data_IF_200679007788
#
_entry.id   IF_200679007788
#
_cell.length_a   1.000
_cell.length_b   1.000
_cell.length_c   1.000
_cell.angle_alpha   90.00
_cell.angle_beta   90.00
_cell.angle_gamma   90.00
#
_symmetry.space_group_name_H-M   'P 1'
#
loop_
_entity.id
_entity.type
_entity.pdbx_description
1 polymer ?
#
# COMPACT_ATOMS: atom_id res chain seq x y z
N UNK A 1 4.14 -13.98 -2.39
CA UNK A 1 3.94 -13.10 -3.69
C UNK A 1 4.24 -11.29 -3.47
N UNK A 2 5.34 -11.23 -3.78
CA UNK A 2 5.86 -9.81 -3.51
C UNK A 2 4.15 -9.01 -3.91
N UNK A 3 4.42 -7.83 -2.79
CA UNK A 3 2.99 -6.98 -3.57
C UNK A 3 3.51 -5.89 -4.81
N UNK A 4 4.16 -6.03 -5.34
CA UNK A 4 4.49 -5.10 -6.48
C UNK A 4 3.61 -5.81 -8.05
N UNK A 5 3.08 -4.85 -8.57
CA UNK A 5 2.55 -4.72 -9.51
C UNK A 5 3.19 -5.11 -10.78
N UNK A 6 3.41 -6.52 -11.14
CA UNK A 6 4.50 -7.02 -12.71
C UNK A 6 4.28 -5.63 -13.78
N UNK A 7 3.15 -5.29 -13.73
CA UNK A 7 3.25 -4.20 -15.09
C UNK A 7 3.42 -3.05 -14.92
N UNK A 8 3.33 -2.19 -13.40
CA UNK A 8 3.48 -1.01 -13.25
C UNK A 8 4.53 -0.70 -12.32
N UNK A 9 5.23 -1.49 -11.85
CA UNK A 9 6.14 -1.44 -10.57
C UNK A 9 5.76 -0.93 -9.18
N UNK A 10 4.26 -0.65 -9.38
CA UNK A 10 4.06 -0.09 -7.89
C UNK A 10 3.92 -1.06 -6.51
N UNK A 11 5.01 -0.40 -5.77
CA UNK A 11 5.01 -1.60 -4.37
C UNK A 11 4.40 -0.41 -3.08
N UNK A 12 4.18 -1.24 -2.48
CA UNK A 12 3.51 -0.65 -0.84
C UNK A 12 4.69 0.42 -0.39
N UNK A 13 3.62 1.50 0.29
CA UNK A 13 4.53 2.93 1.07
C UNK A 13 4.06 2.35 2.16
N UNK A 14 5.01 3.30 2.93
CA UNK A 14 5.30 3.32 4.51
C UNK A 14 4.60 4.64 4.50
N UNK A 15 3.77 5.17 5.76
CA UNK A 15 2.91 6.12 6.13
C UNK A 15 2.38 5.93 7.45
N UNK A 16 1.79 7.28 7.96
CA UNK A 16 1.09 7.06 9.25
C UNK A 16 -0.39 7.27 8.30
N UNK A 17 -1.52 7.09 9.60
CA UNK A 17 -2.91 7.75 9.81
C UNK A 17 -2.41 8.47 10.97
N UNK A 18 -2.95 9.72 10.38
CA UNK A 18 -3.43 11.00 11.54
C UNK A 18 -4.66 10.86 11.56
N UNK A 19 -5.31 10.91 13.10
CA UNK A 19 -6.15 11.08 13.48
C UNK A 19 -6.65 12.71 13.91
N UNK A 20 -7.87 12.91 14.40
CA UNK A 20 -8.42 14.25 14.14
C UNK A 20 -7.19 15.15 15.57
N UNK A 21 -6.63 14.95 15.90
CA UNK A 21 -5.79 14.84 17.32
C UNK A 21 -4.60 15.16 16.88
N UNK A 22 -4.17 14.99 15.62
CA UNK A 22 -3.10 14.42 15.12
C UNK A 22 -2.04 13.59 15.67
N UNK A 23 -2.43 12.34 16.20
CA UNK A 23 -1.90 11.08 16.39
C UNK A 23 -1.44 10.48 15.62
N UNK A 24 0.04 10.22 15.00
CA UNK A 24 0.39 9.81 14.54
C UNK A 24 0.34 7.59 14.55
N UNK A 25 -0.18 7.45 13.71
CA UNK A 25 0.08 5.29 14.15
C UNK A 25 0.82 4.91 12.85
N UNK A 26 1.60 4.08 12.48
CA UNK A 26 2.61 3.47 11.61
C UNK A 26 1.65 2.53 10.73
N UNK A 27 1.34 3.12 9.49
CA UNK A 27 0.64 2.06 8.45
C UNK A 27 1.38 1.73 6.92
N UNK A 28 0.98 0.56 6.39
CA UNK A 28 1.61 0.61 5.14
C UNK A 28 0.21 0.40 3.92
N UNK A 29 0.46 1.68 2.99
CA UNK A 29 -0.07 1.35 1.93
C UNK A 29 -0.03 0.97 0.67
N UNK A 30 -0.71 -0.04 0.68
CA UNK A 30 -0.71 -1.43 -0.51
C UNK A 30 -1.41 -1.07 -1.66
N UNK A 31 -0.96 -0.95 -2.46
CA UNK A 31 -1.63 -1.44 -3.99
C UNK A 31 -2.57 -2.07 -4.54
N UNK A 32 -3.78 -1.48 -4.79
CA UNK A 32 -4.53 -2.74 -5.16
C UNK A 32 -4.40 -3.43 -6.19
N UNK A 33 -3.75 -4.76 -6.67
CA UNK A 33 -3.14 -5.42 -7.07
C UNK A 33 -4.50 -6.48 -7.23
N UNK A 34 -4.95 -6.75 -8.91
CA UNK A 34 -6.13 -7.46 -8.92
C UNK A 34 -5.53 -8.86 -9.62
N UNK A 35 -5.12 -10.45 -8.78
CA UNK A 35 -4.57 -11.03 -9.65
C UNK A 35 -5.44 -12.05 -10.90
N UNK A 36 -5.18 -11.59 -11.84
CA UNK A 36 -6.37 -12.03 -13.25
C UNK A 36 -5.11 -12.58 -14.06
N UNK A 37 -5.52 -14.33 -13.66
CA UNK A 37 -5.37 -15.02 -14.59
C UNK A 37 -5.61 -14.66 -15.88
N UNK A 38 -4.66 -14.87 -16.84
CA UNK A 38 -5.07 -15.72 -18.43
C UNK A 38 -5.46 -16.74 -18.25
#
# INVERSE_FOLDING_TARGET
MSRECQVTGKRPVSGNNVSHANNKTRRRFLPNIHDHRF
#
